data_IF_612939654104
#
_entry.id   IF_612939654104
#
_cell.length_a   1.000
_cell.length_b   1.000
_cell.length_c   1.000
_cell.angle_alpha   90.00
_cell.angle_beta   90.00
_cell.angle_gamma   90.00
#
_symmetry.space_group_name_H-M   'P 1'
#
loop_
_entity.id
_entity.type
_entity.pdbx_description
1 polymer ?
#
# COMPACT_ATOMS: atom_id res chain seq x y z
N UNK A 1 -27.58 -12.33 12.18
CA UNK A 1 -27.29 -13.68 13.82
C UNK A 1 -28.15 -13.33 14.53
N UNK A 2 -28.23 -14.68 14.87
CA UNK A 2 -29.50 -14.42 16.12
C UNK A 2 -29.14 -13.70 17.50
N UNK A 3 -30.28 -12.94 17.82
CA UNK A 3 -29.91 -12.36 19.25
C UNK A 3 -29.85 -13.22 20.53
N UNK A 4 -30.21 -14.37 20.55
CA UNK A 4 -30.03 -14.90 21.52
C UNK A 4 -28.72 -15.67 21.53
N UNK A 5 -27.88 -15.62 20.40
CA UNK A 5 -26.60 -16.09 20.94
C UNK A 5 -25.56 -14.88 22.04
N UNK A 6 -26.28 -14.06 21.99
CA UNK A 6 -25.59 -13.01 23.74
C UNK A 6 -25.92 -13.49 24.56
N UNK A 7 -26.64 -14.57 24.46
CA UNK A 7 -26.84 -15.31 26.12
C UNK A 7 -25.73 -16.37 26.60
N UNK A 8 -24.85 -16.76 25.49
CA UNK A 8 -23.53 -17.87 25.30
C UNK A 8 -22.51 -16.83 26.27
N UNK A 9 -22.97 -16.37 27.31
CA UNK A 9 -21.79 -15.49 28.41
C UNK A 9 -20.33 -15.65 28.52
N UNK A 10 -20.00 -17.15 28.34
CA UNK A 10 -18.64 -17.72 28.19
C UNK A 10 -18.05 -17.56 27.39
N UNK A 11 -18.71 -16.99 25.75
CA UNK A 11 -18.32 -16.79 24.69
C UNK A 11 -16.77 -16.55 24.78
N UNK A 12 -15.43 -17.01 24.13
CA UNK A 12 -14.17 -16.32 24.07
C UNK A 12 -14.15 -16.03 22.70
N UNK A 13 -14.61 -16.74 21.82
CA UNK A 13 -14.26 -16.96 20.42
C UNK A 13 -15.80 -16.99 19.41
N UNK A 14 -15.98 -16.11 18.66
CA UNK A 14 -16.92 -16.33 17.67
C UNK A 14 -16.52 -16.28 16.00
N UNK A 15 -16.42 -17.26 15.91
CA UNK A 15 -16.22 -16.93 14.54
C UNK A 15 -17.02 -18.00 13.35
N UNK A 16 -17.32 -16.92 12.28
CA UNK A 16 -18.99 -17.16 11.49
C UNK A 16 -18.42 -16.78 10.15
N UNK A 17 -16.79 -16.30 9.83
CA UNK A 17 -16.48 -16.19 8.42
C UNK A 17 -16.31 -16.84 7.44
N UNK A 18 -16.58 -16.54 6.19
CA UNK A 18 -16.49 -17.34 4.99
C UNK A 18 -18.23 -18.36 4.73
N UNK A 19 -18.88 -17.93 5.17
CA UNK A 19 -20.65 -17.88 4.93
C UNK A 19 -21.51 -17.01 4.04
N UNK A 20 -22.89 -17.55 4.04
CA UNK A 20 -23.59 -16.77 3.38
C UNK A 20 -24.42 -16.14 4.19
N UNK A 21 -23.92 -15.78 5.68
CA UNK A 21 -24.96 -14.75 6.84
C UNK A 21 -25.37 -13.55 6.04
N UNK A 22 -26.55 -13.12 6.24
CA UNK A 22 -27.26 -11.78 6.09
C UNK A 22 -27.87 -11.34 7.25
N UNK A 23 -28.33 -10.07 6.99
CA UNK A 23 -28.94 -9.11 7.72
C UNK A 23 -27.76 -8.21 8.70
N UNK A 24 -28.56 -7.94 9.80
CA UNK A 24 -27.12 -6.97 10.73
C UNK A 24 -27.06 -7.17 11.95
N UNK A 25 -25.90 -6.66 12.62
CA UNK A 25 -25.27 -6.81 13.98
C UNK A 25 -25.98 -6.38 14.74
N UNK A 26 -26.73 -7.02 15.54
CA UNK A 26 -27.44 -6.65 16.69
C UNK A 26 -26.68 -6.18 17.71
N UNK A 27 -27.36 -5.50 18.73
CA UNK A 27 -26.87 -4.76 19.08
C UNK A 27 -26.33 -5.46 20.82
N UNK A 28 -27.16 -6.42 20.86
CA UNK A 28 -27.41 -7.47 21.89
C UNK A 28 -25.88 -8.21 22.14
N UNK A 29 -25.36 -7.87 20.76
CA UNK A 29 -23.53 -8.43 21.05
C UNK A 29 -22.77 -8.33 21.47
N UNK A 30 -23.04 -6.79 22.13
CA UNK A 30 -21.93 -6.02 23.67
C UNK A 30 -22.49 -6.62 24.77
N UNK A 31 -23.39 -8.02 24.47
CA UNK A 31 -23.58 -8.22 25.70
C UNK A 31 -22.42 -9.46 26.25
N UNK A 32 -21.37 -10.05 24.87
CA UNK A 32 -20.67 -11.15 25.63
C UNK A 32 -19.52 -10.28 25.54
N UNK A 33 -19.16 -10.10 26.69
CA UNK A 33 -17.98 -9.37 27.78
C UNK A 33 -16.73 -10.53 27.83
N UNK A 34 -16.51 -11.47 27.74
CA UNK A 34 -15.81 -12.01 27.89
C UNK A 34 -15.36 -12.89 25.91
N UNK A 35 -15.56 -11.84 25.15
CA UNK A 35 -15.42 -12.09 23.61
C UNK A 35 -13.74 -11.63 23.48
N UNK A 36 -13.01 -12.60 23.00
CA UNK A 36 -11.69 -11.81 22.87
C UNK A 36 -11.48 -11.97 21.46
N UNK A 37 -12.02 -13.22 20.44
CA UNK A 37 -12.13 -12.80 18.54
C UNK A 37 -13.69 -12.83 18.14
N UNK A 38 -13.72 -11.82 17.73
CA UNK A 38 -14.86 -11.73 16.71
C UNK A 38 -14.49 -11.74 15.40
N UNK A 39 -15.03 -13.06 14.22
CA UNK A 39 -14.50 -13.10 13.00
C UNK A 39 -15.78 -12.93 12.34
N UNK A 40 -16.08 -12.19 11.42
CA UNK A 40 -17.73 -11.88 10.48
C UNK A 40 -16.99 -11.76 9.33
N UNK A 41 -15.85 -12.04 9.16
CA UNK A 41 -15.45 -11.59 7.68
C UNK A 41 -15.96 -12.33 6.36
N UNK A 42 -16.20 -11.98 5.21
CA UNK A 42 -16.91 -12.89 4.06
C UNK A 42 -18.26 -13.42 4.17
N UNK A 43 -19.01 -12.61 4.58
CA UNK A 43 -20.45 -12.82 4.86
C UNK A 43 -21.29 -11.84 4.02
N UNK A 44 -22.58 -11.65 4.05
CA UNK A 44 -23.52 -10.71 3.58
C UNK A 44 -23.74 -9.97 4.43
N UNK A 45 -23.52 -9.29 5.65
CA UNK A 45 -24.01 -8.49 6.85
C UNK A 45 -24.11 -7.76 6.33
N UNK A 46 -25.15 -6.93 6.82
CA UNK A 46 -25.88 -5.64 6.14
C UNK A 46 -25.92 -4.52 7.40
N UNK A 47 -26.26 -3.25 7.15
CA UNK A 47 -26.47 -2.41 8.26
C UNK A 47 -25.08 -1.38 8.89
N UNK A 48 -25.40 -1.20 10.45
CA UNK A 48 -23.84 -0.73 10.51
C UNK A 48 -23.42 -1.66 11.76
N UNK A 49 -22.54 -0.69 12.68
CA UNK A 49 -21.86 -1.82 13.62
C UNK A 49 -22.11 -0.92 14.60
N UNK A 50 -22.83 -1.69 15.56
CA UNK A 50 -23.41 -1.05 16.60
C UNK A 50 -22.44 -0.79 17.84
N UNK A 51 -23.06 0.32 18.04
CA UNK A 51 -22.10 1.10 19.40
C UNK A 51 -21.73 0.27 20.48
N UNK A 52 -23.03 -0.75 20.69
CA UNK A 52 -22.24 -1.90 21.85
C UNK A 52 -20.93 -2.54 21.78
N UNK A 53 -20.24 -2.62 20.24
CA UNK A 53 -19.03 -3.36 20.09
C UNK A 53 -18.14 -2.81 20.97
N UNK A 54 -18.07 -1.83 21.64
CA UNK A 54 -17.51 -1.11 22.63
C UNK A 54 -17.56 -1.23 24.07
N UNK A 55 -18.20 -2.36 24.22
CA UNK A 55 -19.00 -3.00 25.58
C UNK A 55 -17.62 -4.12 25.35
N UNK A 56 -16.87 -4.81 24.44
CA UNK A 56 -16.49 -5.62 24.32
C UNK A 56 -15.21 -5.85 24.76
N UNK A 57 -15.01 -5.07 25.75
CA UNK A 57 -13.61 -4.89 26.61
C UNK A 57 -12.38 -5.44 26.88
N UNK A 58 -12.70 -6.97 26.00
CA UNK A 58 -11.37 -8.17 26.08
C UNK A 58 -10.84 -8.52 24.70
N UNK A 59 -11.51 -7.54 24.02
CA UNK A 59 -11.87 -7.94 21.71
C UNK A 59 -10.23 -8.00 22.01
N UNK A 60 -9.67 -8.83 21.49
CA UNK A 60 -8.28 -8.94 20.90
C UNK A 60 -8.52 -8.89 19.27
N UNK A 61 -9.17 -9.26 18.93
CA UNK A 61 -9.32 -9.66 17.25
C UNK A 61 -10.84 -9.06 16.94
N UNK A 62 -11.06 -8.08 16.10
CA UNK A 62 -12.32 -7.93 15.30
C UNK A 62 -12.49 -7.82 14.03
N UNK A 63 -12.59 -8.35 13.07
CA UNK A 63 -12.57 -8.67 11.68
C UNK A 63 -13.69 -8.80 10.95
N UNK A 64 -14.32 -8.09 9.87
CA UNK A 64 -15.46 -7.61 9.33
C UNK A 64 -15.43 -7.77 8.24
N UNK A 65 -14.60 -7.84 8.05
CA UNK A 65 -13.76 -7.67 5.93
C UNK A 65 -14.95 -8.33 5.10
N UNK A 66 -15.51 -7.77 4.10
CA UNK A 66 -16.05 -7.98 2.99
C UNK A 66 -17.38 -8.73 3.44
N UNK A 67 -18.22 -7.80 3.48
CA UNK A 67 -19.37 -7.30 4.36
C UNK A 67 -20.25 -6.40 3.01
N UNK A 68 -21.74 -5.94 3.60
CA UNK A 68 -22.02 -4.68 3.31
C UNK A 68 -22.42 -3.90 4.03
N UNK A 69 -21.54 -3.92 5.24
CA UNK A 69 -21.86 -2.72 6.19
C UNK A 69 -21.37 -1.29 6.06
N UNK A 70 -22.54 -0.68 6.71
CA UNK A 70 -23.15 0.84 6.04
C UNK A 70 -22.72 1.30 7.48
N UNK A 71 -22.47 2.80 7.01
CA UNK A 71 -22.31 4.15 8.38
C UNK A 71 -21.33 4.10 8.62
N UNK A 72 -20.82 4.83 9.78
CA UNK A 72 -19.49 4.82 10.43
C UNK A 72 -18.91 4.62 11.19
N UNK A 73 -17.90 4.08 11.44
CA UNK A 73 -16.74 2.75 12.53
C UNK A 73 -17.21 3.80 13.97
N UNK A 74 -17.69 3.40 14.84
CA UNK A 74 -18.35 3.71 16.13
C UNK A 74 -17.47 4.08 16.65
N UNK A 75 -17.00 4.80 17.51
CA UNK A 75 -16.39 5.67 18.22
C UNK A 75 -15.75 5.00 19.83
N UNK A 76 -17.37 4.52 20.06
CA UNK A 76 -17.14 3.47 21.36
C UNK A 76 -16.16 2.04 21.08
N UNK A 77 -15.65 1.80 19.82
CA UNK A 77 -14.82 0.60 19.40
C UNK A 77 -13.11 1.36 20.18
N UNK A 78 -12.60 2.41 19.61
CA UNK A 78 -11.90 2.83 20.19
C UNK A 78 -11.02 3.18 21.33
N UNK A 79 -12.60 2.91 22.41
CA UNK A 79 -12.36 2.45 23.88
C UNK A 79 -11.63 0.81 24.43
N UNK A 80 -11.98 0.26 23.47
CA UNK A 80 -11.32 -1.47 23.31
C UNK A 80 -9.64 -1.62 23.43
N UNK A 81 -9.06 -0.87 24.21
CA UNK A 81 -7.72 -1.05 24.56
C UNK A 81 -6.88 -2.08 24.51
N UNK A 82 -7.98 -3.54 24.16
CA UNK A 82 -7.11 -4.92 24.20
C UNK A 82 -6.71 -5.01 22.84
N UNK A 83 -7.66 -4.40 21.94
CA UNK A 83 -7.51 -4.62 20.69
C UNK A 83 -6.52 -4.84 20.17
N UNK A 84 -5.48 -5.24 19.25
CA UNK A 84 -4.99 -5.38 18.75
C UNK A 84 -4.79 -5.61 16.70
N UNK A 85 -6.00 -6.57 16.57
CA UNK A 85 -6.56 -7.03 15.32
C UNK A 85 -7.91 -5.83 14.97
N UNK A 86 -8.00 -5.27 14.10
CA UNK A 86 -9.56 -4.26 13.35
C UNK A 86 -9.37 -4.55 11.93
N UNK A 87 -10.23 -5.25 10.98
CA UNK A 87 -10.29 -5.68 9.97
C UNK A 87 -11.42 -5.61 9.59
N UNK A 88 -11.59 -4.36 8.81
CA UNK A 88 -13.30 -3.51 8.34
C UNK A 88 -12.92 -3.54 6.85
N UNK A 89 -12.21 -4.37 6.04
CA UNK A 89 -11.82 -3.86 4.72
C UNK A 89 -12.92 -4.06 3.99
N UNK A 90 -13.40 -3.80 2.69
CA UNK A 90 -14.30 -4.05 1.84
C UNK A 90 -15.42 -4.22 2.05
N UNK A 91 -15.96 -2.75 2.76
CA UNK A 91 -17.66 -2.75 3.23
C UNK A 91 -18.16 -1.11 2.38
N UNK A 92 -19.27 -0.98 2.89
CA UNK A 92 -19.55 0.44 2.41
C UNK A 92 -19.55 1.34 3.51
N UNK A 93 -18.39 1.14 4.40
CA UNK A 93 -18.27 2.02 5.51
C UNK A 93 -18.21 3.40 5.11
N UNK A 94 -18.32 4.85 5.87
CA UNK A 94 -18.38 5.92 5.42
C UNK A 94 -18.16 6.97 6.69
N UNK A 95 -18.41 8.11 6.27
CA UNK A 95 -17.69 9.22 7.16
C UNK A 95 -16.28 9.12 7.86
N UNK A 96 -16.03 9.73 8.92
CA UNK A 96 -14.40 9.92 8.98
C UNK A 96 -13.69 9.04 10.11
N UNK A 97 -12.66 8.77 9.86
CA UNK A 97 -11.75 8.01 11.04
C UNK A 97 -11.81 8.91 12.55
N UNK A 98 -12.28 8.71 13.15
CA UNK A 98 -12.18 9.26 14.48
C UNK A 98 -10.23 9.76 15.30
N UNK A 99 -10.60 10.57 15.68
CA UNK A 99 -8.95 10.94 16.37
C UNK A 99 -8.71 10.31 17.50
N UNK A 100 -9.57 9.82 18.26
CA UNK A 100 -9.83 8.44 19.41
C UNK A 100 -8.98 7.45 18.97
N UNK A 101 -8.58 6.86 17.53
CA UNK A 101 -8.10 5.66 17.17
C UNK A 101 -7.07 5.21 17.75
N UNK A 102 -6.29 7.04 18.25
CA UNK A 102 -4.99 6.89 19.00
C UNK A 102 -5.04 6.21 20.45
N UNK A 103 -6.35 5.95 20.95
CA UNK A 103 -6.36 5.27 21.92
C UNK A 103 -6.03 3.69 21.94
N UNK A 104 -5.97 3.09 21.05
CA UNK A 104 -5.53 1.66 20.85
C UNK A 104 -4.05 1.23 20.62
N UNK A 105 -3.58 2.00 22.28
CA UNK A 105 -2.21 1.94 22.02
C UNK A 105 -1.29 0.08 21.79
N UNK A 106 -2.26 -0.86 21.69
CA UNK A 106 -2.57 -2.45 21.58
C UNK A 106 -2.31 -2.83 20.33
N UNK A 107 -2.72 -2.11 19.14
CA UNK A 107 -3.03 -2.32 17.78
C UNK A 107 -1.62 -2.38 17.40
N UNK A 108 -1.92 -3.89 16.50
CA UNK A 108 -0.85 -3.83 15.56
C UNK A 108 -1.11 -4.40 13.97
N UNK A 109 -2.78 -4.49 13.59
CA UNK A 109 -3.24 -4.48 12.28
C UNK A 109 -4.67 -3.71 12.07
N UNK A 110 -3.76 -2.66 11.23
CA UNK A 110 -4.88 -1.55 11.23
C UNK A 110 -5.57 -1.74 9.62
N UNK A 111 -6.59 -3.00 9.34
CA UNK A 111 -7.07 -3.07 8.33
C UNK A 111 -8.64 -2.46 7.37
N UNK A 112 -8.56 -1.27 7.21
CA UNK A 112 -9.61 -0.42 6.41
C UNK A 112 -9.91 0.08 5.27
N UNK A 113 -9.46 -0.58 4.18
CA UNK A 113 -9.34 -0.54 3.17
C UNK A 113 -10.79 -0.78 2.10
N UNK A 114 -11.13 -0.55 1.05
CA UNK A 114 -12.05 -1.04 0.11
C UNK A 114 -13.36 -0.08 0.90
N UNK A 115 -13.28 1.20 1.14
CA UNK A 115 -14.34 1.75 2.02
C UNK A 115 -14.69 3.17 1.26
N UNK A 116 -15.97 3.76 2.03
CA UNK A 116 -16.05 5.09 1.89
C UNK A 116 -16.04 6.19 2.50
N UNK A 117 -14.80 5.74 3.24
CA UNK A 117 -13.91 6.87 4.30
C UNK A 117 -13.44 7.86 3.75
N UNK A 118 -13.58 9.15 4.47
CA UNK A 118 -13.65 10.77 3.87
C UNK A 118 -12.73 11.13 4.98
N UNK A 119 -12.66 12.61 4.88
CA UNK A 119 -11.78 13.49 5.39
C UNK A 119 -9.82 13.19 5.82
N UNK A 120 -9.32 13.90 6.22
CA UNK A 120 -7.74 12.98 6.89
C UNK A 120 -7.63 12.27 7.90
N UNK A 121 -6.41 11.54 7.53
CA UNK A 121 -6.04 10.43 8.12
C UNK A 121 -5.51 11.11 9.68
N UNK A 122 -6.39 10.11 10.57
CA UNK A 122 -6.18 11.75 11.81
C UNK A 122 -4.65 11.12 12.59
N UNK A 123 -3.63 12.11 12.88
CA UNK A 123 -2.42 12.20 13.43
C UNK A 123 -2.35 11.68 14.63
N UNK A 124 -3.25 11.36 15.23
CA UNK A 124 -3.44 10.06 16.49
C UNK A 124 -2.93 8.82 16.31
N UNK A 125 -3.15 8.72 14.93
CA UNK A 125 -2.39 6.98 14.91
C UNK A 125 -1.13 6.88 15.38
N UNK A 126 -0.52 8.19 15.18
CA UNK A 126 0.76 8.17 15.34
C UNK A 126 0.89 8.16 17.47
N UNK A 127 0.13 7.43 17.81
CA UNK A 127 -0.04 6.83 19.15
C UNK A 127 -0.02 5.57 19.38
N UNK A 128 -0.59 4.76 17.68
CA UNK A 128 -0.42 2.92 17.76
C UNK A 128 1.02 2.53 17.68
N UNK A 129 1.74 2.48 19.21
CA UNK A 129 3.26 2.19 19.08
C UNK A 129 3.84 0.44 18.68
N UNK A 130 2.82 -0.23 18.61
CA UNK A 130 2.68 -1.21 18.13
C UNK A 130 2.31 -1.73 16.86
N UNK A 131 2.10 -0.73 16.02
CA UNK A 131 1.48 -1.12 14.90
C UNK A 131 2.40 -1.06 13.77
N UNK A 132 2.03 -2.37 13.42
CA UNK A 132 2.96 -3.45 12.13
C UNK A 132 2.36 -3.45 10.81
N UNK A 133 0.97 -3.10 10.60
CA UNK A 133 0.71 -2.98 8.98
C UNK A 133 -0.46 -1.99 9.51
N UNK A 134 -0.82 -0.97 8.45
CA UNK A 134 -1.38 0.22 8.35
C UNK A 134 -1.76 0.03 6.43
N UNK A 135 -3.05 -0.27 6.35
CA UNK A 135 -3.72 -0.47 4.92
C UNK A 135 -5.36 0.12 4.94
N UNK A 136 -5.56 1.35 4.39
CA UNK A 136 -6.14 2.72 4.45
C UNK A 136 -6.41 2.70 2.73
N UNK A 137 -5.76 1.93 2.07
CA UNK A 137 -5.96 1.81 0.81
C UNK A 137 -7.59 1.95 0.04
N UNK A 138 -8.11 2.55 -1.19
CA UNK A 138 -9.02 2.42 -1.71
C UNK A 138 -9.98 3.33 -0.81
N UNK A 139 -9.82 4.53 -0.82
CA UNK A 139 -10.87 5.52 0.14
C UNK A 139 -10.94 6.57 -0.12
N UNK A 140 -11.55 7.75 0.04
CA UNK A 140 -11.97 9.07 -0.11
C UNK A 140 -10.90 10.05 1.22
N UNK A 141 -9.92 9.17 1.46
CA UNK A 141 -9.09 9.97 2.35
C UNK A 141 -8.61 11.14 1.96
N UNK A 142 -8.69 11.99 2.52
CA UNK A 142 -8.14 13.67 1.68
C UNK A 142 -6.85 14.73 2.63
N UNK A 143 -6.66 15.76 2.33
CA UNK A 143 -5.67 16.41 2.59
C UNK A 143 -3.81 16.16 3.01
N UNK A 144 -3.69 16.33 4.15
CA UNK A 144 -1.85 16.47 3.98
C UNK A 144 -1.60 14.48 4.39
N UNK A 145 -0.24 14.23 3.66
CA UNK A 145 0.00 12.92 3.94
C UNK A 145 1.11 13.80 5.01
N UNK A 146 0.47 13.50 6.30
CA UNK A 146 1.58 14.06 7.78
C UNK A 146 2.57 13.14 8.08
N UNK A 147 3.78 13.87 8.10
CA UNK A 147 5.06 12.53 8.42
C UNK A 147 4.87 12.53 9.55
N UNK A 148 4.23 12.45 10.59
CA UNK A 148 4.06 12.13 11.67
C UNK A 148 3.31 10.65 11.89
N UNK A 149 2.66 10.00 10.22
CA UNK A 149 1.94 9.16 9.91
C UNK A 149 3.28 7.83 9.87
N UNK A 150 4.61 8.00 9.53
CA UNK A 150 5.80 7.64 9.27
C UNK A 150 6.45 7.27 10.58
N UNK A 151 6.12 8.32 11.64
CA UNK A 151 6.98 7.92 12.69
C UNK A 151 6.53 6.74 13.93
N UNK A 152 5.88 5.88 13.23
CA UNK A 152 5.59 4.75 13.81
C UNK A 152 7.02 3.42 13.87
N UNK A 153 7.95 3.98 14.39
CA UNK A 153 9.06 2.74 13.98
C UNK A 153 8.57 0.84 13.99
N UNK A 154 7.80 0.44 14.52
CA UNK A 154 7.44 -0.79 14.38
C UNK A 154 6.47 -1.32 13.07
N UNK A 155 5.89 -0.07 12.25
CA UNK A 155 5.67 -0.56 10.64
C UNK A 155 6.05 -1.09 9.97
N UNK A 156 5.61 -2.38 9.59
CA UNK A 156 6.02 -3.04 8.01
C UNK A 156 5.59 -3.01 6.89
N UNK A 157 3.98 -2.60 6.84
CA UNK A 157 3.56 -2.23 6.14
C UNK A 157 2.57 -1.28 5.82
N UNK A 158 2.69 -0.21 5.21
CA UNK A 158 2.05 0.84 4.63
C UNK A 158 1.60 0.84 3.14
N UNK A 159 0.32 0.59 3.18
CA UNK A 159 -0.26 0.89 2.45
C UNK A 159 -1.65 2.28 1.79
N UNK A 160 -1.72 3.24 1.41
CA UNK A 160 -2.43 4.64 1.06
C UNK A 160 -2.81 4.44 0.26
N UNK A 161 -2.65 3.50 -1.13
CA UNK A 161 -3.08 3.64 -2.34
C UNK A 161 -4.85 3.82 -2.70
N UNK A 162 -4.54 4.48 -4.04
CA UNK A 162 -5.94 5.13 -4.48
C UNK A 162 -6.56 5.85 -3.34
N UNK A 163 -5.74 7.19 -2.63
CA UNK A 163 -6.43 7.94 -1.79
C UNK A 163 -6.28 9.55 -2.48
N UNK A 164 -7.50 10.67 -1.80
CA UNK A 164 -6.83 11.98 -1.91
C UNK A 164 -6.13 12.63 -1.39
N UNK A 165 -4.77 11.82 -1.19
CA UNK A 165 -4.26 12.56 -0.17
C UNK A 165 -3.40 13.16 -1.16
N UNK A 166 -2.47 14.46 -0.69
CA UNK A 166 -0.61 15.17 -0.89
C UNK A 166 -0.09 15.50 -0.43
N UNK A 167 0.84 16.00 -0.74
CA UNK A 167 2.21 15.95 0.53
C UNK A 167 3.30 15.20 -0.42
N UNK A 168 4.39 14.98 0.44
CA UNK A 168 5.86 14.80 0.06
C UNK A 168 6.14 13.79 1.04
N UNK A 169 7.32 12.64 0.53
CA UNK A 169 7.66 11.77 1.63
C UNK A 169 8.90 12.38 2.73
N UNK A 170 8.82 12.13 3.60
CA UNK A 170 9.38 12.85 4.84
C UNK A 170 10.70 12.55 4.54
N UNK A 171 11.85 13.71 4.45
CA UNK A 171 12.73 13.28 4.20
C UNK A 171 13.83 12.87 4.63
N UNK A 172 13.50 12.31 5.88
CA UNK A 172 13.77 11.71 7.43
C UNK A 172 13.34 10.21 7.00
N UNK A 173 12.49 9.62 5.74
CA UNK A 173 11.74 8.57 6.02
C UNK A 173 12.62 7.22 6.11
N UNK A 174 14.13 7.16 5.77
CA UNK A 174 14.39 5.81 6.23
C UNK A 174 15.36 5.82 8.01
N UNK A 175 14.95 6.62 8.52
CA UNK A 175 15.34 6.84 10.16
C UNK A 175 13.75 6.55 10.82
N UNK A 176 12.63 7.00 10.34
CA UNK A 176 11.81 6.94 11.18
C UNK A 176 10.80 5.34 10.74
N UNK A 177 11.30 4.96 9.88
CA UNK A 177 10.74 3.56 9.39
C UNK A 177 12.05 2.73 9.52
N UNK A 178 12.89 2.42 10.39
CA UNK A 178 13.79 1.24 10.17
C UNK A 178 13.47 -0.30 10.17
N UNK A 179 11.54 -0.64 9.58
CA UNK A 179 11.51 -2.10 9.86
C UNK A 179 10.54 -2.32 8.69
N UNK A 180 10.08 -1.09 7.68
CA UNK A 180 9.55 -1.04 6.65
C UNK A 180 9.46 -1.73 5.83
N UNK A 181 8.69 -2.89 5.47
CA UNK A 181 8.97 -3.95 4.16
C UNK A 181 8.43 -3.96 2.79
N UNK A 182 7.23 -3.05 3.08
CA UNK A 182 6.64 -2.71 1.44
C UNK A 182 5.60 -1.24 1.77
N UNK A 183 5.90 -0.33 1.17
CA UNK A 183 5.50 0.80 0.97
C UNK A 183 4.43 0.89 -0.20
N UNK A 184 3.09 1.19 -0.14
CA UNK A 184 2.45 1.50 -0.99
C UNK A 184 1.42 2.81 -1.20
N UNK A 185 1.93 3.84 -1.83
CA UNK A 185 1.39 4.65 -2.45
C UNK A 185 1.62 5.38 -4.07
N UNK A 186 0.63 4.54 -4.45
CA UNK A 186 0.30 4.42 -5.51
C UNK A 186 -1.06 5.38 -5.80
N UNK A 187 -1.04 6.02 -7.07
CA UNK A 187 -1.99 6.95 -7.44
C UNK A 187 -2.70 7.82 -6.47
N UNK A 188 -1.86 8.60 -5.64
CA UNK A 188 -2.28 9.95 -4.90
C UNK A 188 -1.96 11.00 -5.20
N UNK A 189 -3.30 11.62 -5.47
CA UNK A 189 -4.04 12.91 -5.71
C UNK A 189 -2.82 14.33 -6.03
N UNK A 190 -1.75 14.06 -4.64
CA UNK A 190 -0.73 14.86 -5.26
C UNK A 190 0.56 14.19 -4.33
N UNK A 191 0.73 13.61 -4.95
CA UNK A 191 2.30 13.21 -4.36
C UNK A 191 3.33 13.72 -5.15
N UNK A 192 3.87 14.62 -4.47
CA UNK A 192 5.13 15.55 -5.32
C UNK A 192 6.35 15.37 -4.57
N UNK A 193 7.38 16.04 -4.88
CA UNK A 193 8.81 16.10 -4.74
C UNK A 193 9.72 15.13 -4.91
N UNK A 194 10.67 15.14 -4.00
CA UNK A 194 11.55 14.19 -4.43
C UNK A 194 11.79 12.66 -3.67
N UNK A 195 12.29 11.60 -4.63
CA UNK A 195 12.28 10.54 -3.39
C UNK A 195 13.58 10.56 -2.81
N UNK A 196 13.37 10.58 -1.27
CA UNK A 196 14.66 11.01 -0.73
C UNK A 196 15.78 10.30 -0.72
N UNK A 197 16.74 10.33 -0.44
CA UNK A 197 17.94 9.66 -0.52
C UNK A 197 18.02 8.50 0.28
N UNK A 198 17.76 8.85 1.54
CA UNK A 198 17.29 8.63 2.93
C UNK A 198 16.52 7.16 2.98
N UNK A 199 15.58 6.59 1.95
CA UNK A 199 14.86 5.78 1.75
C UNK A 199 15.42 4.74 1.53
N UNK A 200 16.53 4.78 1.13
CA UNK A 200 17.46 3.43 1.39
C UNK A 200 18.04 2.81 2.63
N UNK A 201 17.99 3.49 3.66
CA UNK A 201 18.11 3.20 5.01
C UNK A 201 17.11 2.18 5.15
N UNK A 202 16.42 2.01 4.59
CA UNK A 202 14.84 1.11 4.97
C UNK A 202 15.32 -0.57 4.29
N UNK A 203 16.53 -0.92 4.91
CA UNK A 203 16.95 -1.95 4.59
C UNK A 203 16.04 -3.43 4.59
N UNK A 204 15.34 -3.39 5.08
CA UNK A 204 14.19 -4.41 4.89
C UNK A 204 13.06 -4.37 3.94
N UNK A 205 13.33 -2.84 2.95
CA UNK A 205 12.10 -2.43 2.13
C UNK A 205 12.36 -3.76 0.66
N UNK A 206 10.91 -4.66 0.95
CA UNK A 206 10.81 -5.69 -0.79
C UNK A 206 9.81 -4.74 -1.58
N UNK A 207 8.93 -4.22 -1.28
CA UNK A 207 8.25 -3.46 -2.58
C UNK A 207 8.44 -2.05 -1.87
N UNK A 208 8.64 -1.09 -3.19
CA UNK A 208 8.61 0.07 -3.76
C UNK A 208 7.63 0.37 -4.41
N UNK A 209 6.10 0.80 -3.87
CA UNK A 209 5.21 1.40 -4.72
C UNK A 209 4.79 3.30 -5.17
N UNK A 210 5.61 3.75 -6.24
CA UNK A 210 5.51 5.13 -6.23
C UNK A 210 4.51 5.43 -7.22
N UNK A 211 4.56 4.91 -7.80
CA UNK A 211 3.59 5.30 -9.14
C UNK A 211 2.53 5.71 -9.07
N UNK A 212 2.18 6.28 -10.52
CA UNK A 212 1.29 7.20 -11.20
C UNK A 212 1.01 8.42 -9.78
N UNK A 213 2.34 9.38 -9.73
CA UNK A 213 1.90 10.48 -8.77
C UNK A 213 2.68 11.73 -9.19
N UNK A 214 3.15 12.46 -8.86
CA UNK A 214 3.95 14.08 -9.34
C UNK A 214 5.55 14.17 -8.70
N UNK A 215 6.17 13.10 -8.43
CA UNK A 215 7.28 12.73 -8.14
C UNK A 215 8.26 13.61 -9.43
N UNK A 216 8.96 13.96 -8.77
CA UNK A 216 10.14 15.16 -9.45
C UNK A 216 11.76 14.21 -9.04
N UNK A 217 12.54 15.14 -9.78
CA UNK A 217 13.99 15.32 -9.48
C UNK A 217 14.97 14.15 -9.84
N UNK A 218 16.18 13.28 -9.40
CA UNK A 218 16.86 12.33 -10.01
C UNK A 218 16.34 11.14 -8.83
N UNK A 219 15.85 10.20 -9.77
CA UNK A 219 15.82 8.48 -8.74
C UNK A 219 17.26 8.28 -8.44
N UNK A 220 17.34 8.28 -6.91
CA UNK A 220 18.59 8.15 -5.75
C UNK A 220 19.11 6.75 -6.47
N UNK A 221 20.74 6.84 -6.72
CA UNK A 221 21.23 6.06 -7.04
C UNK A 221 21.47 4.86 -5.59
N UNK A 222 21.06 6.11 -4.14
CA UNK A 222 21.19 4.89 -3.25
C UNK A 222 20.38 3.62 -3.40
N UNK A 223 19.19 3.77 -4.28
CA UNK A 223 18.45 2.31 -4.15
C UNK A 223 18.79 1.30 -4.31
N UNK A 224 20.23 1.29 -4.81
CA UNK A 224 20.84 0.03 -4.94
C UNK A 224 21.22 -0.41 -3.33
N UNK A 225 21.38 -0.02 -2.77
CA UNK A 225 21.80 -0.67 -1.25
C UNK A 225 20.24 -1.81 -0.15
N UNK A 226 19.33 -1.33 -0.98
CA UNK A 226 17.75 -1.38 -0.91
C UNK A 226 17.91 -3.47 -1.24
N UNK A 227 19.05 -3.92 -0.69
CA UNK A 227 19.29 -5.44 -1.19
C UNK A 227 18.26 -6.54 -1.14
N UNK A 228 16.85 -6.25 -0.38
CA UNK A 228 15.77 -7.37 -0.15
C UNK A 228 14.56 -6.57 -1.01
N UNK A 229 15.19 -5.69 -1.82
CA UNK A 229 14.47 -5.11 -2.81
C UNK A 229 13.42 -6.15 -4.18
N UNK A 230 12.45 -6.52 -4.32
CA UNK A 230 11.64 -7.36 -4.98
C UNK A 230 10.96 -6.71 -6.23
N UNK A 231 10.72 -5.84 -5.45
CA UNK A 231 8.96 -4.69 -6.41
C UNK A 231 9.80 -3.11 -6.53
N UNK A 232 10.00 -2.54 -7.22
CA UNK A 232 10.25 -1.05 -7.52
C UNK A 232 9.19 -0.72 -8.25
N UNK A 233 8.42 0.27 -8.14
CA UNK A 233 7.28 0.75 -9.54
C UNK A 233 7.66 2.19 -9.38
N UNK A 234 8.09 3.13 -10.17
CA UNK A 234 8.16 4.25 -10.14
C UNK A 234 7.32 4.97 -11.57
N UNK A 235 7.00 4.41 -12.15
CA UNK A 235 5.96 4.91 -13.67
C UNK A 235 4.87 5.58 -13.51
N UNK A 236 4.70 6.00 -14.46
CA UNK A 236 3.68 7.60 -14.14
C UNK A 236 3.84 8.43 -13.07
N UNK A 237 5.03 9.17 -13.54
CA UNK A 237 5.75 10.21 -12.83
C UNK A 237 6.80 11.62 -13.75
N UNK A 238 7.08 12.31 -12.90
CA UNK A 238 8.07 13.42 -12.87
C UNK A 238 9.56 13.02 -12.75
N UNK A 239 9.95 11.80 -12.69
CA UNK A 239 11.18 11.74 -12.13
C UNK A 239 12.22 11.67 -13.56
N UNK A 240 13.27 12.03 -13.54
CA UNK A 240 14.49 12.13 -14.30
C UNK A 240 15.61 11.44 -13.30
N UNK A 241 16.73 11.41 -14.89
CA UNK A 241 18.28 10.67 -13.89
C UNK A 241 19.51 11.15 -14.72
N UNK A 242 20.31 11.30 -14.10
CA UNK A 242 21.58 11.57 -14.91
C UNK A 242 21.72 10.74 -16.06
N UNK A 243 22.77 11.52 -17.02
CA UNK A 243 22.80 10.84 -18.78
C UNK A 243 23.33 9.70 -18.74
N UNK A 244 23.68 8.94 -17.59
CA UNK A 244 24.18 7.58 -17.27
C UNK A 244 23.33 6.37 -17.05
N UNK A 245 22.14 7.02 -16.78
CA UNK A 245 21.21 6.39 -15.94
C UNK A 245 21.91 5.10 -14.69
N UNK A 246 22.94 6.18 -13.92
CA UNK A 246 23.92 5.40 -12.78
C UNK A 246 22.86 4.32 -12.05
N UNK A 247 21.57 5.12 -11.91
CA UNK A 247 20.50 4.37 -11.03
C UNK A 247 20.49 3.11 -11.08
N UNK A 248 20.20 2.56 -12.32
CA UNK A 248 20.14 1.27 -13.04
C UNK A 248 21.57 0.29 -12.91
N UNK A 249 22.72 1.02 -13.15
CA UNK A 249 23.79 0.36 -12.63
C UNK A 249 23.74 0.25 -11.19
N UNK A 250 23.27 0.66 -10.18
CA UNK A 250 23.70 0.67 -8.74
C UNK A 250 22.43 -0.34 -8.50
N UNK A 251 21.33 -0.49 -8.89
CA UNK A 251 19.76 -1.70 -8.99
C UNK A 251 20.58 -2.85 -9.03
N UNK A 252 21.90 -3.26 -9.57
CA UNK A 252 22.37 -4.74 -10.33
C UNK A 252 22.80 -5.39 -8.38
N UNK A 253 22.88 -3.97 -7.72
CA UNK A 253 22.81 -4.74 -6.65
C UNK A 253 21.26 -5.24 -5.42
N UNK A 254 20.42 -5.30 -6.08
CA UNK A 254 19.21 -5.35 -5.75
C UNK A 254 18.65 -7.05 -6.14
N UNK A 255 19.50 -7.91 -5.61
CA UNK A 255 19.89 -9.32 -6.64
C UNK A 255 17.97 -10.07 -6.26
N UNK A 256 17.32 -9.20 -5.54
CA UNK A 256 15.91 -10.16 -5.09
C UNK A 256 15.04 -9.73 -6.53
N UNK A 257 15.66 -8.42 -6.84
CA UNK A 257 14.62 -7.43 -7.85
C UNK A 257 13.99 -8.15 -9.00
N UNK A 258 12.35 -8.32 -9.11
CA UNK A 258 12.36 -9.14 -9.69
C UNK A 258 11.62 -8.36 -10.93
N UNK A 259 11.07 -6.99 -10.74
CA UNK A 259 10.23 -6.47 -11.29
C UNK A 259 10.58 -4.92 -10.60
N UNK A 260 10.71 -4.32 -12.01
CA UNK A 260 11.16 -2.83 -12.04
C UNK A 260 10.40 -2.25 -13.42
N UNK A 261 9.35 -0.91 -12.80
CA UNK A 261 8.84 -0.58 -14.16
C UNK A 261 8.86 1.43 -13.87
N UNK A 262 9.59 1.76 -14.61
CA UNK A 262 9.40 3.45 -15.05
C UNK A 262 9.01 4.06 -15.76
N UNK A 263 7.82 3.43 -16.70
CA UNK A 263 7.02 3.94 -17.77
C UNK A 263 6.75 5.64 -17.53
N UNK A 264 6.92 6.20 -18.33
CA UNK A 264 5.84 7.67 -18.38
C UNK A 264 6.87 8.30 -17.39
N UNK A 265 8.26 8.31 -17.26
CA UNK A 265 8.60 9.40 -16.78
C UNK A 265 9.67 10.06 -17.53
N UNK A 266 9.87 11.14 -17.59
CA UNK A 266 11.64 11.63 -18.26
C UNK A 266 12.68 11.66 -17.95
N UNK A 267 12.85 10.65 -18.23
CA UNK A 267 14.44 9.90 -17.64
C UNK A 267 15.21 10.25 -18.38
N UNK A 268 14.81 10.42 -19.95
CA UNK A 268 16.53 10.93 -21.24
C UNK A 268 17.60 10.79 -20.61
N UNK A 269 18.10 9.43 -21.61
CA UNK A 269 19.18 8.55 -21.55
C UNK A 269 18.93 7.63 -22.20
N UNK A 270 20.35 7.00 -22.25
CA UNK A 270 20.45 5.34 -23.35
C UNK A 270 20.39 4.44 -21.91
N UNK A 271 19.78 3.49 -21.97
CA UNK A 271 20.09 2.11 -21.39
C UNK A 271 21.22 1.60 -21.35
N UNK A 272 21.69 2.01 -19.89
CA UNK A 272 23.03 1.22 -19.54
C UNK A 272 23.49 -0.37 -20.12
N UNK A 273 24.62 -0.82 -20.19
CA UNK A 273 24.72 -2.03 -20.84
C UNK A 273 24.66 -2.60 -19.37
N UNK A 274 25.02 -1.98 -18.36
CA UNK A 274 24.91 -2.66 -16.84
C UNK A 274 23.22 -3.41 -16.59
N UNK A 275 22.41 -2.79 -17.34
CA UNK A 275 21.30 -3.75 -17.18
C UNK A 275 21.02 -5.11 -17.39
N UNK A 276 21.76 -5.33 -18.60
CA UNK A 276 21.81 -6.93 -18.71
C UNK A 276 22.47 -7.57 -17.19
N UNK A 277 23.24 -6.85 -16.04
CA UNK A 277 23.50 -7.00 -14.65
C UNK A 277 22.60 -7.32 -13.91
N UNK A 278 21.39 -6.76 -14.51
CA UNK A 278 20.07 -7.53 -13.67
C UNK A 278 19.29 -8.76 -14.17
N UNK A 279 20.28 -9.57 -15.17
CA UNK A 279 19.91 -10.40 -15.58
C UNK A 279 19.08 -11.78 -14.20
N UNK A 280 19.86 -11.46 -13.22
CA UNK A 280 20.10 -12.88 -12.35
C UNK A 280 18.53 -13.16 -11.82
N UNK A 281 17.63 -12.02 -12.21
CA UNK A 281 16.50 -12.29 -10.46
C UNK A 281 15.25 -11.08 -11.42
N UNK A 282 15.89 -10.24 -12.36
CA UNK A 282 14.79 -9.59 -12.75
C UNK A 282 14.01 -10.04 -13.96
N UNK A 283 12.45 -10.21 -13.86
CA UNK A 283 11.32 -10.90 -14.86
C UNK A 283 10.56 -10.32 -15.29
N UNK A 284 10.74 -8.69 -15.27
CA UNK A 284 9.32 -7.72 -15.95
C UNK A 284 10.37 -6.60 -15.51
N UNK A 285 10.34 -5.72 -16.90
CA UNK A 285 10.80 -4.66 -16.74
C UNK A 285 9.97 -3.69 -18.08
N UNK A 286 9.58 -2.72 -17.72
CA UNK A 286 8.50 -1.31 -17.94
C UNK A 286 9.54 -0.56 -18.08
N UNK A 287 9.69 0.28 -19.15
CA UNK A 287 10.07 1.78 -19.64
C UNK A 287 9.89 2.53 -20.39
N UNK A 288 8.94 2.12 -21.02
CA UNK A 288 7.61 2.83 -22.16
C UNK A 288 7.51 4.37 -21.87
N UNK A 289 8.11 5.00 -23.11
CA UNK A 289 7.64 6.69 -22.86
C UNK A 289 8.84 7.51 -22.23
N UNK A 290 9.54 6.86 -21.78
CA UNK A 290 10.88 7.25 -20.83
C UNK A 290 11.65 8.95 -21.62
N UNK A 291 11.17 8.94 -23.08
CA UNK A 291 12.23 9.77 -23.44
C UNK A 291 13.29 9.70 -23.75
N UNK A 292 13.76 8.27 -23.89
CA UNK A 292 15.36 7.56 -24.03
C UNK A 292 15.31 7.71 -25.90
N UNK A 293 16.52 8.42 -25.96
CA UNK A 293 17.00 8.18 -27.54
C UNK A 293 17.17 7.20 -28.11
N UNK A 294 16.75 7.15 -29.55
CA UNK A 294 16.27 5.56 -30.35
C UNK A 294 17.36 4.61 -30.30
N UNK A 295 19.05 4.78 -29.73
CA UNK A 295 19.98 3.69 -29.93
C UNK A 295 19.31 2.64 -28.87
N UNK A 296 18.48 1.79 -28.90
CA UNK A 296 18.54 0.84 -28.42
C UNK A 296 19.64 0.00 -28.85
N UNK A 297 20.50 0.05 -27.61
CA UNK A 297 21.97 -1.13 -28.10
C UNK A 297 21.58 -2.36 -28.42
N UNK A 298 22.42 -2.54 -29.36
CA UNK A 298 22.03 -3.89 -30.40
C UNK A 298 22.11 -5.36 -29.14
N UNK A 299 23.16 -4.99 -27.94
CA UNK A 299 23.49 -6.03 -26.76
C UNK A 299 21.95 -6.09 -25.98
N UNK A 300 20.68 -5.06 -25.96
CA UNK A 300 19.21 -5.43 -25.33
C UNK A 300 18.66 -5.88 -26.49
N UNK A 301 19.16 -5.89 -27.67
CA UNK A 301 18.33 -6.87 -28.74
C UNK A 301 18.71 -8.37 -28.47
N UNK A 302 19.90 -8.55 -28.34
CA UNK A 302 20.63 -10.01 -28.18
C UNK A 302 20.35 -10.85 -26.74
N UNK A 303 19.86 -9.82 -25.95
CA UNK A 303 19.77 -10.28 -24.39
C UNK A 303 17.66 -10.75 -24.36
N UNK A 304 17.24 -10.19 -25.13
CA UNK A 304 15.58 -10.18 -25.57
C UNK A 304 15.43 -11.65 -25.63
N UNK A 305 16.36 -12.15 -26.32
CA UNK A 305 15.73 -13.42 -27.52
C UNK A 305 16.18 -14.60 -26.78
N UNK A 306 16.57 -14.80 -25.41
CA UNK A 306 17.34 -15.69 -24.81
C UNK A 306 15.67 -16.37 -23.61
N UNK A 307 14.60 -15.00 -23.35
CA UNK A 307 13.98 -15.24 -21.56
C UNK A 307 12.83 -14.61 -22.09
N UNK A 308 12.44 -14.61 -23.11
CA UNK A 308 10.92 -14.09 -23.66
C UNK A 308 10.92 -12.59 -22.83
N UNK A 309 11.82 -11.99 -22.80
CA UNK A 309 10.49 -10.60 -22.10
C UNK A 309 10.13 -9.58 -22.85
N UNK A 310 8.60 -8.72 -22.17
CA UNK A 310 8.08 -8.20 -23.21
C UNK A 310 8.72 -6.58 -23.09
N UNK A 311 9.41 -6.15 -23.86
CA UNK A 311 10.18 -4.90 -24.27
C UNK A 311 9.41 -4.57 -24.64
N UNK A 312 8.29 -3.29 -24.26
CA UNK A 312 6.89 -2.71 -25.35
C UNK A 312 8.30 -1.50 -26.43
N UNK A 313 8.10 -1.44 -26.93
CA UNK A 313 8.57 -0.34 -28.35
C UNK A 313 8.60 0.71 -27.69
N UNK A 314 9.90 1.34 -27.55
CA UNK A 314 10.26 2.61 -27.32
C UNK A 314 9.32 3.95 -28.51
N UNK A 315 8.11 4.30 -28.26
CA UNK A 315 7.83 5.15 -28.86
C UNK A 315 7.06 6.35 -28.33
N UNK A 316 7.66 7.77 -28.76
CA UNK A 316 6.45 8.59 -28.62
C UNK A 316 5.53 9.73 -29.75
N UNK A 317 4.29 10.19 -29.83
CA UNK A 317 3.32 10.17 -30.00
C UNK A 317 3.04 9.95 -31.17
N UNK A 318 2.17 8.94 -31.83
CA UNK A 318 1.43 8.61 -33.09
C UNK A 318 1.10 9.78 -34.10
N UNK A 319 2.09 9.83 -35.30
CA UNK A 319 1.27 10.52 -36.21
C UNK A 319 0.42 9.75 -37.07
N UNK A 320 -0.81 9.68 -37.60
CA UNK A 320 -1.31 9.06 -38.03
C UNK A 320 -0.60 8.71 -39.35
N UNK A 321 -0.30 8.05 -39.65
CA UNK A 321 -0.28 6.61 -41.28
C UNK A 321 1.18 5.85 -40.81
N UNK A 322 1.06 5.15 -40.42
CA UNK A 322 1.71 3.64 -40.59
C UNK A 322 1.40 2.40 -39.89
N UNK A 323 1.14 1.13 -40.83
CA UNK A 323 0.61 0.33 -39.90
C UNK A 323 0.93 -0.24 -38.81
N UNK A 324 0.88 -0.80 -37.82
CA UNK A 324 1.16 -1.68 -36.41
C UNK A 324 1.41 -3.20 -37.18
N UNK A 325 2.69 -3.63 -36.87
CA UNK A 325 3.31 -4.86 -37.23
C UNK A 325 3.91 -5.17 -35.35
N UNK A 326 2.69 -6.08 -34.77
CA UNK A 326 3.42 -7.21 -33.52
C UNK A 326 4.49 -8.02 -34.14
N UNK A 327 5.00 -8.59 -33.54
CA UNK A 327 5.92 -9.69 -33.97
C UNK A 327 5.54 -10.73 -32.47
N UNK A 328 4.33 -11.62 -32.75
CA UNK A 328 4.60 -12.67 -32.10
C UNK A 328 5.63 -13.68 -32.59
N UNK A 329 6.34 -14.03 -31.19
CA UNK A 329 7.03 -15.96 -31.38
C UNK A 329 7.64 -15.61 -30.13
#
# INVERSE_FOLDING_TARGET
MPTSLSNCSQLQILSLSKNEFDGPIHSEIGRLSNLQKLALGTNHFTGIIPQEIGNLVNLVLLAMERNQITGSVPNSIFNTSSLQILSLSMNNLSGFLSWEIGNLTKMQHLQINENKLIGEIPKEISNLVELEELVLADSSFSGQLDTEIFNISGLRIIDLTDNNLSGSLPPNIGSILPNIEDLYLHNLVNLFGNIPHCISNCSKLTILELSNNKLTGLIPNSLGYLTHLQYLYLDENNLTSDSSLSFLASLTNCRNLTTLSLDLNPLNGMLPASIGNLSTSLRKFYAESCNTNRSVNESILKWNSKRNWRIAKFGTPFSETQQVAWIYT
#
